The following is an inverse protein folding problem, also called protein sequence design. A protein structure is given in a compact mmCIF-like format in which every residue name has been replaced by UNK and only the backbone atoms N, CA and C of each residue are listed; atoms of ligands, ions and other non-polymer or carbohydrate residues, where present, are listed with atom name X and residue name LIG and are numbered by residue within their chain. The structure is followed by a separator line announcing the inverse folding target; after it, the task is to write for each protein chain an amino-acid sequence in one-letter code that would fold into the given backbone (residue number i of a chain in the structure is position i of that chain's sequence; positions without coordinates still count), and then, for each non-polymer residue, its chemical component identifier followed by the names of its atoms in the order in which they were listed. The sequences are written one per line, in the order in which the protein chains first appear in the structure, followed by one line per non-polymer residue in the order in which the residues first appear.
data_IF_209419839824
#
_entry.id   IF_209419839824
#
_cell.length_a   1.000
_cell.length_b   1.000
_cell.length_c   1.000
_cell.angle_alpha   90.00
_cell.angle_beta   90.00
_cell.angle_gamma   90.00
#
_symmetry.space_group_name_H-M   'P 1'
#
loop_
_entity.id
_entity.type
_entity.pdbx_description
1 polymer ?
#
# COMPACT_ATOMS: atom_id res chain seq x y z
N UNK A 1 -14.79 -11.55 23.67
CA UNK A 1 -13.76 -11.01 23.51
C UNK A 1 -12.79 -12.31 23.30
N UNK A 2 -12.43 -13.12 22.40
CA UNK A 2 -11.93 -13.66 22.30
C UNK A 2 -10.23 -14.13 22.08
N UNK A 3 -10.07 -15.05 23.15
CA UNK A 3 -8.19 -15.10 23.90
C UNK A 3 -7.69 -15.38 22.57
N UNK A 4 -6.83 -14.75 22.18
CA UNK A 4 -5.25 -14.36 21.11
C UNK A 4 -4.68 -16.02 21.93
N UNK A 5 -4.30 -16.82 20.95
CA UNK A 5 -3.59 -18.00 21.08
C UNK A 5 -2.11 -17.29 21.27
N UNK A 6 -1.51 -17.49 22.61
CA UNK A 6 -0.73 -16.72 22.73
C UNK A 6 0.42 -18.40 21.72
N UNK A 7 1.11 -17.82 20.61
CA UNK A 7 1.91 -18.35 19.79
C UNK A 7 3.77 -18.44 20.98
N UNK A 8 3.58 -19.35 21.30
CA UNK A 8 5.17 -20.09 22.14
C UNK A 8 6.29 -18.98 21.67
N UNK A 9 6.90 -18.54 22.25
CA UNK A 9 8.01 -17.71 22.26
C UNK A 9 9.08 -18.64 21.60
N UNK A 10 9.56 -18.36 20.31
CA UNK A 10 10.80 -19.12 19.91
C UNK A 10 11.93 -18.78 20.89
N UNK A 11 12.12 -20.08 21.22
CA UNK A 11 13.50 -19.90 21.86
C UNK A 11 15.07 -18.70 20.96
N UNK A 12 15.20 -17.89 21.35
CA UNK A 12 15.96 -17.38 20.47
C UNK A 12 17.41 -17.95 20.24
N UNK A 13 17.75 -18.72 19.40
CA UNK A 13 18.45 -19.49 19.01
C UNK A 13 19.85 -18.67 18.98
N UNK A 14 20.29 -17.74 19.26
CA UNK A 14 21.51 -16.80 19.10
C UNK A 14 21.87 -16.59 17.58
N UNK A 15 20.19 -16.79 16.49
CA UNK A 15 20.66 -16.31 15.12
C UNK A 15 19.55 -15.29 14.71
N UNK A 16 19.22 -14.71 13.55
CA UNK A 16 18.35 -14.10 12.75
C UNK A 16 17.14 -15.25 12.26
N UNK A 17 16.03 -14.25 13.14
CA UNK A 17 14.73 -15.45 12.33
C UNK A 17 14.70 -15.68 10.88
N UNK A 18 15.12 -16.05 9.81
CA UNK A 18 14.98 -16.53 8.64
C UNK A 18 13.07 -16.40 8.25
N UNK A 19 13.09 -15.56 7.50
CA UNK A 19 11.71 -15.04 6.83
C UNK A 19 11.69 -15.18 5.08
N UNK A 20 10.78 -15.80 4.39
CA UNK A 20 10.97 -15.87 3.16
C UNK A 20 9.70 -15.31 2.59
N UNK A 21 9.85 -14.24 2.22
CA UNK A 21 8.64 -13.88 1.08
C UNK A 21 8.68 -14.23 0.27
N UNK A 22 7.21 -14.42 -0.53
CA UNK A 22 6.62 -14.94 -2.25
C UNK A 22 6.23 -14.20 -2.89
N UNK A 23 6.49 -13.77 -3.35
CA UNK A 23 5.61 -11.84 -4.54
C UNK A 23 5.69 -12.53 -5.88
N UNK A 24 4.74 -11.43 -6.81
CA UNK A 24 4.84 -11.56 -8.25
C UNK A 24 6.31 -11.62 -8.74
N UNK A 25 6.72 -10.04 -8.76
CA UNK A 25 8.11 -9.29 -8.87
C UNK A 25 8.26 -8.31 -7.88
N UNK A 26 9.38 -7.85 -8.22
CA UNK A 26 9.26 -6.71 -7.36
C UNK A 26 9.44 -5.20 -8.35
N UNK A 27 8.45 -5.04 -8.75
CA UNK A 27 8.55 -3.92 -9.89
C UNK A 27 7.89 -2.89 -8.81
N UNK A 28 8.35 -1.57 -9.13
CA UNK A 28 7.46 -0.76 -8.47
C UNK A 28 6.09 -0.64 -8.38
N UNK A 29 5.36 -0.93 -7.55
CA UNK A 29 4.03 -1.22 -6.89
C UNK A 29 3.62 -0.95 -5.72
N UNK A 30 2.32 -0.90 -4.84
CA UNK A 30 2.15 -0.87 -3.58
C UNK A 30 2.92 -1.59 -2.71
N UNK A 31 2.36 -2.94 -3.31
CA UNK A 31 2.87 -4.71 -2.11
C UNK A 31 4.12 -4.20 -2.23
N UNK A 32 5.15 -4.14 -2.97
CA UNK A 32 6.67 -3.80 -3.19
C UNK A 32 7.29 -2.89 -2.75
N UNK A 33 6.92 -1.93 -2.25
CA UNK A 33 7.40 -0.91 -2.06
C UNK A 33 6.91 -0.80 -0.43
N UNK A 34 5.45 -1.23 -0.14
CA UNK A 34 4.83 -1.19 1.77
C UNK A 34 6.29 -2.56 2.27
N UNK A 35 6.77 -3.84 1.29
CA UNK A 35 7.70 -4.50 1.74
C UNK A 35 8.50 -4.22 1.68
N UNK A 36 9.02 -3.48 0.88
CA UNK A 36 11.38 -3.03 0.81
C UNK A 36 10.63 -2.27 2.26
N UNK A 37 9.70 -1.05 2.25
CA UNK A 37 9.87 -0.23 3.77
C UNK A 37 9.99 -1.48 4.85
N UNK A 38 9.04 -2.19 5.02
CA UNK A 38 9.33 -3.27 6.53
C UNK A 38 10.64 -3.58 6.10
N UNK A 39 10.94 -4.31 4.95
CA UNK A 39 12.35 -4.96 4.70
C UNK A 39 13.42 -3.87 5.85
N UNK A 40 13.98 -2.80 5.40
CA UNK A 40 14.63 -1.66 5.58
C UNK A 40 13.79 -1.24 7.37
N UNK A 41 12.64 -1.34 7.87
CA UNK A 41 12.93 -1.13 9.03
C UNK A 41 12.78 -2.09 10.18
N UNK A 42 13.59 -3.30 9.65
CA UNK A 42 13.86 -4.69 10.77
C UNK A 42 15.32 -4.90 10.59
N UNK A 43 16.22 -4.55 11.29
CA UNK A 43 17.43 -4.99 11.30
C UNK A 43 17.80 -6.32 10.96
N UNK A 44 18.77 -6.84 9.68
CA UNK A 44 19.30 -8.07 8.87
C UNK A 44 20.09 -8.94 10.22
N UNK A 45 20.25 -8.67 11.32
CA UNK A 45 20.65 -9.22 12.68
C UNK A 45 19.79 -9.80 13.43
N UNK A 46 18.45 -9.67 13.50
CA UNK A 46 17.15 -9.62 13.99
C UNK A 46 16.38 -10.87 13.08
N UNK A 47 16.21 -10.61 12.45
CA UNK A 47 15.57 -10.69 10.73
C UNK A 47 16.32 -10.88 9.61
N UNK A 48 16.47 -11.72 8.90
CA UNK A 48 16.98 -12.34 7.14
C UNK A 48 15.87 -12.48 6.83
N UNK A 49 16.24 -11.46 5.83
CA UNK A 49 14.66 -11.52 4.73
C UNK A 49 14.96 -12.15 3.30
N UNK A 50 14.36 -13.07 2.47
CA UNK A 50 14.90 -13.36 1.53
C UNK A 50 13.40 -13.42 0.47
N UNK A 51 13.20 -12.65 -0.25
CA UNK A 51 12.33 -12.24 -1.83
C UNK A 51 12.50 -13.03 -2.24
N UNK A 52 11.44 -14.01 -2.43
CA UNK A 52 11.17 -14.92 -3.83
C UNK A 52 10.57 -14.95 -5.01
N UNK A 53 10.59 -14.35 -5.92
CA UNK A 53 9.55 -13.70 -7.01
C UNK A 53 9.29 -14.58 -7.91
N UNK A 54 7.96 -15.47 -8.47
CA UNK A 54 7.38 -15.81 -8.93
C UNK A 54 7.25 -15.15 -10.65
N UNK A 55 7.28 -14.66 -10.99
CA UNK A 55 7.03 -14.31 -11.74
C UNK A 55 8.29 -13.90 -13.81
N UNK A 56 9.05 -14.88 -13.04
CA UNK A 56 10.20 -15.29 -13.93
C UNK A 56 11.41 -13.78 -13.83
N UNK A 57 10.97 -12.89 -13.67
CA UNK A 57 12.18 -11.75 -13.56
C UNK A 57 12.27 -11.12 -11.95
N UNK A 58 13.07 -10.48 -11.85
CA UNK A 58 13.41 -9.92 -10.46
C UNK A 58 12.85 -8.86 -9.98
N UNK A 59 12.71 -7.65 -11.27
CA UNK A 59 11.64 -6.42 -11.16
C UNK A 59 12.67 -5.41 -10.50
N UNK A 60 12.19 -4.51 -11.03
CA UNK A 60 13.23 -2.84 -10.75
C UNK A 60 13.76 -2.71 -9.04
N UNK A 61 13.00 -2.96 -8.43
CA UNK A 61 13.46 -2.72 -7.07
C UNK A 61 14.42 -3.86 -6.21
N UNK A 62 14.31 -4.55 -7.10
CA UNK A 62 15.59 -6.13 -6.85
C UNK A 62 17.03 -5.50 -5.81
N UNK A 63 17.39 -4.58 -6.63
CA UNK A 63 18.76 -4.25 -5.73
C UNK A 63 18.24 -2.94 -4.34
N UNK A 64 17.32 -2.21 -4.56
CA UNK A 64 16.75 -1.88 -3.43
C UNK A 64 16.87 -2.83 -1.99
N UNK A 65 15.98 -4.14 -2.34
CA UNK A 65 16.38 -4.90 -1.62
C UNK A 65 17.39 -5.89 -0.88
N UNK A 66 18.04 -5.82 -1.70
CA UNK A 66 19.64 -6.25 -1.39
C UNK A 66 20.37 -5.10 -0.94
N UNK A 67 20.37 -3.97 -1.25
CA UNK A 67 20.64 -2.58 -0.49
C UNK A 67 20.03 -2.75 1.22
N UNK A 68 18.87 -3.01 1.17
CA UNK A 68 18.28 -3.26 2.45
C UNK A 68 18.74 -4.39 3.54
N UNK A 69 19.67 -5.26 2.83
CA UNK A 69 20.39 -6.19 3.85
C UNK A 69 19.31 -7.91 3.06
N UNK A 70 18.43 -7.64 2.07
CA UNK A 70 17.53 -8.92 1.82
C UNK A 70 18.27 -9.67 0.57
N UNK A 71 18.76 -10.87 0.72
CA UNK A 71 18.54 -11.68 -0.42
C UNK A 71 17.09 -11.99 -1.42
N UNK A 72 17.71 -11.96 -2.80
CA UNK A 72 16.16 -12.23 -3.91
C UNK A 72 17.03 -12.88 -4.46
N UNK A 73 15.47 -13.94 -4.92
CA UNK A 73 16.39 -15.26 -5.84
C UNK A 73 14.67 -15.38 -6.39
N UNK A 74 14.94 -16.37 -7.56
CA UNK A 74 13.65 -16.55 -8.37
C UNK A 74 13.00 -17.93 -7.82
N UNK A 75 11.94 -18.09 -8.38
CA UNK A 75 11.38 -19.30 -8.52
C UNK A 75 10.12 -19.22 -9.50
N UNK A 76 10.66 -19.11 -10.50
CA UNK A 76 9.41 -18.91 -11.70
C UNK A 76 8.48 -20.13 -11.30
N UNK A 77 6.83 -19.44 -11.89
CA UNK A 77 5.69 -20.29 -11.53
C UNK A 77 5.18 -20.80 -13.03
N UNK A 78 6.33 -20.73 -13.55
CA UNK A 78 6.25 -21.98 -15.35
C UNK A 78 7.45 -22.21 -15.04
N UNK A 79 7.64 -24.15 -15.57
CA UNK A 79 5.77 -24.72 -15.96
C UNK A 79 5.21 -24.82 -14.90
N UNK A 80 3.87 -24.97 -14.47
CA UNK A 80 3.48 -24.67 -13.54
C UNK A 80 3.08 -26.31 -12.78
N UNK A 81 3.21 -27.35 -13.37
CA UNK A 81 3.66 -28.70 -12.84
C UNK A 81 4.93 -28.74 -12.07
N UNK A 82 5.92 -28.21 -12.53
CA UNK A 82 6.84 -28.40 -11.42
C UNK A 82 7.83 -27.18 -10.32
N UNK A 83 6.41 -26.20 -10.30
CA UNK A 83 6.65 -25.04 -9.79
C UNK A 83 6.44 -25.27 -8.13
N UNK A 84 5.71 -26.25 -7.68
CA UNK A 84 5.53 -26.80 -6.38
C UNK A 84 6.70 -27.06 -5.83
N UNK A 85 7.34 -28.56 -6.50
CA UNK A 85 8.42 -29.24 -6.60
C UNK A 85 9.84 -28.40 -6.01
N UNK A 86 10.28 -27.10 -6.99
CA UNK A 86 10.94 -26.45 -7.18
C UNK A 86 10.62 -25.15 -5.90
N UNK A 87 9.42 -25.22 -5.64
CA UNK A 87 9.31 -23.99 -3.94
C UNK A 87 9.96 -25.26 -3.08
N UNK A 88 9.58 -26.51 -2.81
CA UNK A 88 9.90 -27.30 -1.78
C UNK A 88 11.14 -27.32 -1.94
N UNK A 89 12.32 -27.53 -3.20
CA UNK A 89 13.07 -27.57 -3.11
C UNK A 89 14.06 -26.29 -2.17
N UNK A 90 13.99 -25.39 -2.73
CA UNK A 90 13.98 -23.91 -2.43
C UNK A 90 14.35 -23.85 -1.06
N UNK A 91 12.83 -23.76 -0.30
CA UNK A 91 12.39 -23.88 1.14
C UNK A 91 12.95 -25.11 1.96
N UNK A 92 13.39 -25.90 1.43
CA UNK A 92 14.53 -26.74 2.37
C UNK A 92 15.53 -26.61 2.17
N UNK A 93 16.47 -25.88 1.19
CA UNK A 93 17.49 -25.12 1.26
C UNK A 93 17.91 -24.14 2.30
N UNK A 94 16.82 -23.42 1.87
CA UNK A 94 16.89 -21.92 2.98
C UNK A 94 16.38 -21.64 4.23
N UNK A 95 15.45 -23.17 4.54
CA UNK A 95 15.30 -23.58 6.06
C UNK A 95 14.61 -22.18 6.87
N UNK A 96 13.43 -21.85 6.10
CA UNK A 96 12.98 -21.00 6.96
C UNK A 96 12.16 -20.77 7.56
N UNK A 97 12.13 -19.89 9.04
CA UNK A 97 11.39 -19.78 10.31
C UNK A 97 9.94 -19.43 9.99
N UNK A 98 9.67 -18.77 8.78
CA UNK A 98 8.96 -18.31 8.85
C UNK A 98 8.54 -18.40 6.57
N UNK A 99 7.34 -18.28 6.37
CA UNK A 99 7.05 -17.64 4.98
C UNK A 99 5.49 -17.23 5.29
N UNK A 100 5.75 -16.03 4.14
CA UNK A 100 4.95 -14.99 4.06
C UNK A 100 4.64 -15.32 2.65
N UNK A 101 3.33 -15.47 2.13
CA UNK A 101 2.29 -15.66 1.02
C UNK A 101 2.18 -13.96 0.20
N UNK A 102 2.83 -13.19 -0.69
CA UNK A 102 1.95 -12.12 -1.15
C UNK A 102 1.01 -12.42 -2.23
N UNK A 103 0.39 -13.41 -2.62
CA UNK A 103 0.24 -13.89 -3.82
C UNK A 103 -1.29 -13.60 -3.84
N UNK A 104 -2.23 -13.39 -2.15
CA UNK A 104 -3.21 -13.71 -1.93
C UNK A 104 -3.92 -15.16 -1.89
N UNK A 105 -4.94 -15.62 -2.17
CA UNK A 105 -5.72 -17.00 -2.12
C UNK A 105 -4.25 -17.85 -2.53
N UNK A 106 -3.93 -17.48 -3.86
CA UNK A 106 -2.99 -18.33 -4.67
C UNK A 106 -1.82 -18.67 -3.70
N UNK A 107 -1.67 -18.14 -2.41
CA UNK A 107 -0.26 -18.37 -1.04
C UNK A 107 -0.91 -19.48 -1.06
N UNK A 108 -2.28 -19.94 -1.15
CA UNK A 108 -2.37 -21.63 -0.24
C UNK A 108 -1.51 -22.60 -0.66
N UNK A 109 -1.39 -23.04 -1.89
CA UNK A 109 -0.61 -24.15 -1.57
C UNK A 109 0.95 -23.86 -1.63
N UNK A 110 1.57 -23.24 -2.42
CA UNK A 110 2.69 -22.20 -1.06
C UNK A 110 3.08 -22.69 -0.22
N UNK A 111 2.21 -22.13 1.11
CA UNK A 111 2.00 -22.41 2.52
C UNK A 111 1.87 -24.20 2.59
N UNK A 112 1.22 -24.90 1.90
CA UNK A 112 1.18 -26.04 2.23
C UNK A 112 2.63 -26.53 2.21
N UNK A 113 3.17 -26.39 0.92
CA UNK A 113 4.27 -26.97 0.75
C UNK A 113 5.46 -26.55 1.84
N UNK A 114 5.30 -25.39 2.28
CA UNK A 114 5.35 -24.41 3.54
C UNK A 114 5.85 -25.62 5.20
N UNK A 115 4.31 -26.11 5.33
CA UNK A 115 4.08 -27.00 6.01
C UNK A 115 4.93 -28.25 5.65
N UNK A 116 4.65 -29.28 4.57
CA UNK A 116 5.07 -30.03 4.43
C UNK A 116 6.92 -29.95 4.74
N UNK A 117 7.52 -28.58 4.48
CA UNK A 117 8.48 -28.50 4.93
C UNK A 117 9.04 -28.63 6.42
N UNK A 118 7.99 -28.41 7.03
CA UNK A 118 8.06 -28.58 8.57
C UNK A 118 8.38 -26.53 9.31
N UNK A 119 7.74 -26.06 8.33
CA UNK A 119 7.57 -24.22 8.57
C UNK A 119 7.01 -23.91 9.44
N UNK A 120 7.29 -23.13 10.98
CA UNK A 120 6.39 -22.83 11.59
C UNK A 120 5.07 -22.52 11.61
N UNK A 121 5.81 -21.16 11.34
CA UNK A 121 5.35 -19.77 10.72
C UNK A 121 4.93 -19.82 9.28
N UNK A 122 3.70 -19.44 8.79
CA UNK A 122 3.19 -19.61 7.45
C UNK A 122 1.84 -18.61 7.07
N UNK A 123 2.41 -17.49 6.66
CA UNK A 123 1.20 -16.22 6.67
C UNK A 123 0.78 -15.84 4.82
N UNK A 124 -0.07 -16.06 4.88
CA UNK A 124 -1.36 -15.41 4.05
C UNK A 124 -1.34 -13.77 4.00
N UNK A 125 -0.90 -13.06 3.05
CA UNK A 125 -1.57 -12.04 2.91
C UNK A 125 -2.20 -11.21 1.72
N UNK A 126 -3.17 -10.59 2.50
CA UNK A 126 -4.41 -10.43 1.66
C UNK A 126 -4.09 -8.84 0.91
N UNK A 127 -3.87 -8.48 -0.08
CA UNK A 127 -3.87 -7.00 -0.59
C UNK A 127 -4.50 -6.30 -1.33
N UNK A 128 -6.21 -7.03 -1.69
CA UNK A 128 -6.78 -6.45 -2.19
C UNK A 128 -8.36 -7.19 -2.36
N UNK A 129 -9.49 -6.72 -2.18
CA UNK A 129 -10.89 -6.90 -2.16
C UNK A 129 -10.92 -8.33 -3.12
N UNK A 130 -9.97 -8.48 -4.51
CA UNK A 130 -10.27 -9.79 -5.36
C UNK A 130 -9.00 -9.84 -5.88
N UNK A 131 -9.38 -10.79 -6.75
CA UNK A 131 -7.90 -11.14 -7.84
C UNK A 131 -7.97 -10.21 -9.70
N UNK A 132 -9.35 -9.25 -9.18
CA UNK A 132 -9.54 -8.17 -10.65
C UNK A 132 -9.79 -9.10 -11.97
N UNK A 133 -10.35 -10.09 -11.80
CA UNK A 133 -10.12 -11.50 -12.79
C UNK A 133 -11.78 -12.01 -13.18
N UNK A 134 -12.04 -11.85 -14.00
CA UNK A 134 -13.95 -12.68 -14.46
C UNK A 134 -14.01 -13.49 -13.62
N UNK A 135 -15.26 -13.88 -13.44
CA UNK A 135 -15.87 -14.99 -12.82
C UNK A 135 -16.19 -15.88 -13.56
N UNK A 136 -15.08 -17.10 -14.14
CA UNK A 136 -15.49 -17.92 -15.01
C UNK A 136 -15.64 -19.38 -13.78
N UNK A 137 -15.94 -20.21 -14.45
CA UNK A 137 -16.60 -21.33 -13.57
C UNK A 137 -15.09 -22.31 -12.65
N UNK A 138 -14.29 -22.09 -14.08
CA UNK A 138 -12.97 -22.88 -13.60
C UNK A 138 -12.73 -22.17 -12.36
N UNK A 139 -12.22 -20.47 -12.52
CA UNK A 139 -12.34 -19.33 -11.42
C UNK A 139 -12.66 -19.94 -9.81
N UNK A 140 -13.83 -19.92 -10.06
CA UNK A 140 -14.94 -19.98 -9.11
C UNK A 140 -14.55 -21.26 -8.41
N UNK A 141 -14.18 -22.23 -9.26
CA UNK A 141 -13.98 -23.73 -8.64
C UNK A 141 -12.29 -23.53 -7.96
N UNK A 142 -11.66 -22.77 -8.50
CA UNK A 142 -10.33 -22.61 -7.99
C UNK A 142 -9.97 -21.90 -6.47
N UNK A 143 -10.63 -20.94 -6.54
CA UNK A 143 -11.18 -19.97 -5.30
C UNK A 143 -11.83 -20.88 -4.18
N UNK A 144 -12.95 -21.69 -4.64
CA UNK A 144 -13.36 -22.47 -3.46
C UNK A 144 -12.33 -23.45 -3.28
N UNK A 145 -11.54 -24.02 -3.99
CA UNK A 145 -10.52 -24.81 -3.58
C UNK A 145 -9.22 -24.31 -2.43
N UNK A 146 -9.01 -23.12 -3.32
CA UNK A 146 -7.90 -22.80 -2.35
C UNK A 146 -8.25 -22.21 -0.78
N UNK A 147 -10.15 -21.34 -0.69
CA UNK A 147 -10.58 -20.74 0.55
C UNK A 147 -10.30 -22.58 1.20
N UNK A 148 -10.46 -23.14 0.69
CA UNK A 148 -10.69 -24.47 1.37
C UNK A 148 -9.57 -25.31 1.84
N UNK A 149 -8.36 -25.04 1.36
CA UNK A 149 -6.96 -25.09 1.70
C UNK A 149 -5.95 -24.26 2.37
N UNK A 150 -6.49 -22.69 2.13
CA UNK A 150 -6.38 -21.65 2.86
C UNK A 150 -6.24 -22.19 4.23
N UNK A 151 -6.70 -22.56 5.24
CA UNK A 151 -6.85 -22.57 6.84
C UNK A 151 -6.05 -23.94 6.97
N UNK A 152 -6.11 -24.71 6.22
CA UNK A 152 -5.09 -25.68 6.43
C UNK A 152 -3.25 -25.56 6.13
N UNK A 153 -3.65 -24.50 5.54
CA UNK A 153 -1.83 -24.48 5.14
C UNK A 153 -1.70 -23.45 5.89
N UNK A 154 -2.20 -22.46 6.29
CA UNK A 154 -1.57 -20.86 6.65
C UNK A 154 -1.98 -21.35 8.42
N UNK A 155 -0.59 -21.08 9.25
CA UNK A 155 -1.18 -20.17 11.00
C UNK A 155 -1.67 -19.03 10.59
N UNK A 156 -1.52 -18.17 9.64
CA UNK A 156 -2.12 -16.47 10.00
C UNK A 156 -2.80 -16.47 8.50
N UNK A 157 -3.86 -15.71 8.56
CA UNK A 157 -4.53 -15.08 7.50
C UNK A 157 -4.52 -13.08 7.68
N UNK A 158 -3.47 -12.43 6.98
CA UNK A 158 -3.08 -11.25 7.64
C UNK A 158 -3.65 -10.01 6.53
N UNK A 159 -4.99 -9.77 6.08
CA UNK A 159 -5.39 -8.41 5.64
C UNK A 159 -4.56 -7.38 5.56
N UNK A 160 -4.55 -6.11 4.62
CA UNK A 160 -4.00 -5.02 4.70
C UNK A 160 -5.73 -4.21 5.33
N UNK A 161 -6.61 -4.65 5.14
CA UNK A 161 -7.87 -3.99 5.80
C UNK A 161 -8.87 -4.93 5.73
N UNK A 162 -9.79 -5.05 6.77
CA UNK A 162 -10.88 -5.59 6.81
C UNK A 162 -11.63 -6.29 5.67
N UNK A 163 -11.82 -5.38 4.30
CA UNK A 163 -12.29 -5.56 3.46
C UNK A 163 -11.81 -6.49 2.54
N UNK A 164 -10.13 -6.56 2.73
CA UNK A 164 -9.58 -7.86 1.91
C UNK A 164 -9.46 -9.02 2.64
N UNK A 165 -10.11 -9.13 3.55
CA UNK A 165 -9.87 -10.54 4.12
C UNK A 165 -11.61 -11.04 4.06
N UNK A 166 -12.56 -10.05 3.95
CA UNK A 166 -13.73 -10.39 3.35
C UNK A 166 -13.85 -11.44 2.18
N UNK A 167 -13.18 -11.13 1.14
CA UNK A 167 -12.89 -12.11 0.67
C UNK A 167 -12.37 -13.56 0.53
N UNK A 168 -11.87 -13.57 1.95
CA UNK A 168 -10.96 -14.96 2.20
C UNK A 168 -12.48 -15.86 2.39
N UNK A 169 -14.19 -15.36 2.44
CA UNK A 169 -15.27 -15.76 3.46
C UNK A 169 -15.56 -16.10 4.56
N UNK A 170 -13.82 -15.83 5.60
CA UNK A 170 -13.79 -16.24 7.03
C UNK A 170 -13.36 -15.17 7.96
N UNK A 171 -13.27 -13.65 7.55
CA UNK A 171 -13.12 -12.67 9.01
C UNK A 171 -14.41 -12.85 9.83
N UNK A 172 -13.61 -12.92 10.87
CA UNK A 172 -14.85 -12.62 12.22
C UNK A 172 -15.22 -14.37 12.81
N UNK A 173 -15.00 -14.87 11.98
CA UNK A 173 -15.17 -16.73 12.10
C UNK A 173 -13.69 -17.64 12.56
N UNK A 174 -12.53 -17.04 12.29
CA UNK A 174 -11.28 -17.63 12.71
C UNK A 174 -10.31 -16.35 13.01
N UNK A 175 -10.36 -16.68 14.64
CA UNK A 175 -8.98 -15.35 15.01
C UNK A 175 -7.63 -15.53 14.10
N UNK A 176 -7.33 -16.22 13.72
CA UNK A 176 -6.59 -16.29 12.49
C UNK A 176 -6.11 -15.57 11.45
N UNK A 177 -7.41 -14.58 11.12
CA UNK A 177 -7.97 -14.03 9.82
C UNK A 177 -7.54 -12.60 10.47
N UNK A 178 -7.33 -11.67 10.83
CA UNK A 178 -6.50 -10.43 11.32
C UNK A 178 -5.97 -9.18 10.31
N UNK A 179 -6.81 -8.11 10.78
CA UNK A 179 -6.08 -6.94 10.01
C UNK A 179 -5.04 -6.47 10.39
N UNK A 180 -4.04 -6.56 9.74
CA UNK A 180 -2.59 -6.09 9.98
C UNK A 180 -2.39 -4.90 8.98
N UNK A 181 -2.53 -3.68 9.25
CA UNK A 181 -1.91 -2.55 7.98
C UNK A 181 -0.84 -2.63 7.56
N UNK A 182 -0.10 -1.75 6.75
CA UNK A 182 0.88 -1.63 6.01
C UNK A 182 1.82 -0.75 7.28
N UNK A 183 2.67 -0.44 7.34
CA UNK A 183 3.50 0.84 7.71
C UNK A 183 3.79 1.77 6.29
N UNK A 184 3.67 2.92 7.05
CA UNK A 184 4.18 3.79 6.33
C UNK A 184 5.19 4.36 6.58
N UNK A 185 6.45 4.89 5.74
CA UNK A 185 7.58 5.53 6.16
C UNK A 185 7.68 6.92 5.49
N UNK A 186 7.38 7.77 6.71
CA UNK A 186 7.18 9.30 6.30
C UNK A 186 8.20 9.86 5.79
N UNK A 187 9.61 9.36 6.03
CA UNK A 187 10.71 10.39 5.34
C UNK A 187 10.93 10.02 4.07
N UNK A 188 10.15 8.85 3.63
CA UNK A 188 9.85 9.20 1.80
C UNK A 188 9.14 10.43 1.31
N UNK A 189 8.37 11.01 2.14
CA UNK A 189 8.36 12.43 1.99
C UNK A 189 8.55 13.44 2.31
N UNK A 190 9.67 13.71 1.44
CA UNK A 190 10.39 14.98 1.38
C UNK A 190 9.86 15.79 1.23
N UNK A 191 9.89 16.82 2.60
CA UNK A 191 8.97 18.09 2.69
C UNK A 191 9.28 18.97 1.14
N UNK A 192 8.51 18.73 0.25
CA UNK A 192 8.66 19.74 -0.94
C UNK A 192 7.79 20.61 -0.29
N UNK A 193 8.56 22.09 -0.27
CA UNK A 193 8.41 23.33 -0.55
C UNK A 193 7.07 23.82 -1.39
N UNK A 194 5.75 24.21 -1.03
CA UNK A 194 4.16 24.51 -2.13
C UNK A 194 4.90 25.75 -3.16
N UNK A 195 5.88 26.32 -2.78
CA UNK A 195 6.07 27.58 -3.61
C UNK A 195 6.91 26.63 -5.05
N UNK A 196 7.94 26.23 -4.25
CA UNK A 196 8.91 25.31 -5.54
C UNK A 196 8.25 24.55 -6.18
N UNK A 197 7.73 23.60 -5.54
CA UNK A 197 6.96 22.81 -6.41
C UNK A 197 5.52 23.28 -7.14
N UNK A 198 4.67 24.26 -6.73
CA UNK A 198 4.23 24.84 -7.71
C UNK A 198 4.95 25.47 -9.01
N UNK A 199 5.73 26.38 -8.83
CA UNK A 199 6.37 27.28 -9.63
C UNK A 199 6.87 25.55 -11.08
N UNK A 200 7.53 24.71 -10.45
CA UNK A 200 7.69 23.43 -11.58
C UNK A 200 6.44 22.97 -12.21
N UNK A 201 5.28 23.36 -12.13
CA UNK A 201 4.33 22.78 -12.97
C UNK A 201 3.59 23.75 -13.01
N UNK A 202 4.37 25.28 -13.12
CA UNK A 202 3.45 26.32 -13.88
C UNK A 202 2.19 26.49 -13.04
N UNK A 203 1.88 26.37 -11.79
CA UNK A 203 0.24 26.57 -10.84
C UNK A 203 0.59 27.71 -10.38
N UNK A 204 -0.66 28.63 -10.57
CA UNK A 204 -0.68 29.61 -9.76
C UNK A 204 -0.82 29.56 -8.03
N UNK A 205 -0.46 30.38 -7.29
CA UNK A 205 0.22 30.41 -5.77
C UNK A 205 -1.41 30.51 -5.08
N UNK A 206 -2.29 31.18 -5.51
CA UNK A 206 -3.62 30.87 -4.70
C UNK A 206 -4.61 29.72 -5.51
N UNK A 207 -4.56 29.56 -6.83
CA UNK A 207 -5.30 28.66 -7.17
C UNK A 207 -5.78 27.09 -6.75
N UNK A 208 -6.91 27.24 -6.04
CA UNK A 208 -7.43 25.30 -5.93
C UNK A 208 -6.90 24.35 -6.90
N UNK A 209 -5.67 23.43 -5.92
CA UNK A 209 -5.04 22.48 -7.06
C UNK A 209 -5.30 20.99 -6.69
N UNK A 210 -6.18 20.61 -7.89
CA UNK A 210 -6.53 18.91 -7.35
C UNK A 210 -5.59 18.50 -7.57
N UNK A 211 -5.45 17.39 -7.00
CA UNK A 211 -4.05 16.41 -7.35
C UNK A 211 -4.73 15.26 -6.99
N UNK A 212 -4.09 14.19 -7.99
CA UNK A 212 -3.45 12.90 -8.13
C UNK A 212 -2.34 11.98 -8.52
N UNK A 213 -2.15 11.29 -7.83
CA UNK A 213 -0.79 10.03 -7.81
C UNK A 213 -1.25 8.54 -7.75
N UNK A 214 -0.99 8.49 -8.86
CA UNK A 214 -1.24 6.62 -8.86
C UNK A 214 -1.08 6.50 -10.54
N UNK A 215 -0.51 5.36 -10.78
CA UNK A 215 -0.32 4.57 -12.42
C UNK A 215 -1.72 4.30 -13.30
N UNK A 216 -1.72 4.94 -14.64
CA UNK A 216 -2.13 4.56 -15.59
C UNK A 216 -2.87 2.86 -15.01
N UNK A 217 -4.38 2.81 -14.78
CA UNK A 217 -5.10 1.54 -14.76
C UNK A 217 -6.12 1.76 -14.69
N UNK A 218 -6.95 0.93 -15.47
CA UNK A 218 -8.08 1.02 -15.21
C UNK A 218 -9.36 1.29 -14.10
N UNK A 219 -8.95 0.19 -13.18
CA UNK A 219 -9.17 0.41 -12.34
C UNK A 219 -9.30 1.64 -10.71
N UNK A 220 -8.20 2.76 -11.64
CA UNK A 220 -7.51 4.02 -11.02
C UNK A 220 -8.51 4.93 -11.30
N UNK A 221 -9.50 4.54 -12.75
CA UNK A 221 -10.80 5.86 -13.06
C UNK A 221 -10.16 7.25 -13.06
N UNK A 222 -9.07 7.33 -13.64
CA UNK A 222 -8.43 8.86 -13.94
C UNK A 222 -9.21 9.91 -14.97
N UNK A 223 -10.12 8.84 -16.28
CA UNK A 223 -10.61 9.58 -16.89
C UNK A 223 -11.84 10.83 -15.88
N UNK A 224 -12.29 9.91 -14.63
CA UNK A 224 -13.29 11.13 -13.91
C UNK A 224 -12.48 12.42 -13.12
N UNK A 225 -11.51 12.68 -13.11
CA UNK A 225 -10.44 13.32 -12.83
C UNK A 225 -10.91 15.12 -12.98
N UNK A 226 -11.07 14.53 -15.11
CA UNK A 226 -11.64 15.82 -15.61
C UNK A 226 -12.79 16.25 -15.31
N UNK A 227 -13.51 15.17 -15.37
CA UNK A 227 -14.88 15.67 -15.32
C UNK A 227 -15.39 16.82 -13.73
N UNK A 228 -14.41 16.05 -12.97
CA UNK A 228 -14.33 16.56 -11.41
C UNK A 228 -13.47 17.89 -11.50
N UNK A 229 -12.46 17.88 -12.27
CA UNK A 229 -12.03 19.24 -12.82
C UNK A 229 -12.74 20.37 -13.42
N UNK A 230 -13.64 19.87 -14.45
CA UNK A 230 -14.49 20.91 -15.07
C UNK A 230 -15.44 21.28 -14.34
N UNK A 231 -16.52 20.69 -13.30
CA UNK A 231 -17.15 21.16 -12.31
C UNK A 231 -16.70 21.83 -11.09
N UNK A 232 -15.18 22.12 -10.83
CA UNK A 232 -14.61 22.92 -9.99
C UNK A 232 -14.32 24.04 -10.79
N UNK A 233 -14.10 23.92 -11.84
CA UNK A 233 -13.86 25.31 -12.90
C UNK A 233 -15.09 26.01 -12.84
N UNK A 234 -16.20 25.88 -12.75
CA UNK A 234 -17.55 26.38 -12.49
C UNK A 234 -17.92 26.92 -11.05
N UNK A 235 -17.11 27.17 -10.26
CA UNK A 235 -17.17 27.61 -9.04
C UNK A 235 -15.82 28.17 -8.43
N UNK A 236 -14.95 27.78 -8.90
CA UNK A 236 -13.37 28.58 -8.86
C UNK A 236 -12.89 28.32 -10.44
N UNK A 237 -12.98 28.85 -11.28
CA UNK A 237 -12.20 29.51 -12.83
C UNK A 237 -10.99 28.93 -12.56
N UNK A 238 -10.43 29.65 -11.62
CA UNK A 238 -8.97 29.25 -11.50
C UNK A 238 -8.39 27.50 -11.12
N UNK A 239 -9.48 27.11 -10.70
CA UNK A 239 -9.29 25.72 -10.62
C UNK A 239 -7.85 25.18 -11.22
N UNK A 240 -7.10 24.54 -10.54
CA UNK A 240 -5.98 23.19 -11.83
C UNK A 240 -6.44 22.27 -10.97
N UNK A 241 -5.66 21.17 -12.09
CA UNK A 241 -5.79 19.79 -11.90
C UNK A 241 -4.73 19.36 -12.14
N UNK A 242 -3.35 18.58 -11.12
CA UNK A 242 -2.23 17.62 -11.33
C UNK A 242 -2.66 16.48 -11.05
N UNK A 243 -2.01 15.59 -12.52
CA UNK A 243 -2.04 14.04 -12.27
C UNK A 243 -0.80 14.14 -12.45
N UNK A 244 -0.16 13.03 -11.19
CA UNK A 244 0.71 12.20 -11.71
C UNK A 244 1.31 10.85 -11.49
N UNK A 245 1.77 10.00 -12.09
CA UNK A 245 2.15 8.60 -12.02
C UNK A 245 2.43 7.62 -13.43
N UNK A 246 3.03 6.64 -13.06
CA UNK A 246 3.77 5.71 -13.92
C UNK A 246 2.73 5.38 -15.07
N UNK A 247 3.13 4.65 -16.08
CA UNK A 247 2.70 4.40 -17.27
C UNK A 247 1.59 5.29 -18.37
N UNK A 248 2.20 6.46 -17.98
CA UNK A 248 1.51 7.65 -18.95
C UNK A 248 -0.15 8.17 -18.77
N UNK A 249 -0.86 8.86 -19.74
CA UNK A 249 -1.79 9.64 -19.24
C UNK A 249 -2.83 9.10 -20.70
N UNK A 250 -2.59 8.20 -21.17
CA UNK A 250 -3.75 7.80 -22.10
C UNK A 250 -5.06 7.21 -22.02
N UNK A 251 -5.32 6.75 -21.14
CA UNK A 251 -7.19 6.43 -20.40
C UNK A 251 -7.49 8.25 -20.65
N UNK A 252 -6.51 8.88 -19.81
CA UNK A 252 -7.15 10.34 -19.97
C UNK A 252 -7.41 11.07 -21.12
N UNK A 253 -5.88 10.97 -22.17
CA UNK A 253 -6.41 12.04 -23.17
C UNK A 253 -7.39 11.00 -24.11
N UNK A 254 -7.77 10.01 -24.10
CA UNK A 254 -8.84 8.99 -25.45
C UNK A 254 -9.81 9.42 -24.60
N UNK A 255 -9.81 9.40 -23.24
CA UNK A 255 -11.48 9.86 -23.09
C UNK A 255 -11.36 11.28 -22.70
N UNK A 256 -10.79 12.51 -23.04
CA UNK A 256 -10.97 13.65 -22.82
C UNK A 256 -9.60 14.20 -23.97
N UNK A 257 -9.66 14.30 -25.11
CA UNK A 257 -8.76 14.50 -25.72
C UNK A 257 -8.39 16.28 -26.16
N UNK A 258 -9.22 17.05 -25.56
CA UNK A 258 -8.75 18.36 -25.44
C UNK A 258 -8.28 19.08 -24.52
N UNK A 259 -8.10 17.93 -23.35
CA UNK A 259 -7.33 18.32 -21.97
C UNK A 259 -5.67 18.22 -22.00
N UNK A 260 -5.24 18.19 -23.20
CA UNK A 260 -3.82 18.46 -23.87
C UNK A 260 -3.33 19.60 -24.25
N UNK A 261 -4.29 20.27 -24.40
CA UNK A 261 -4.39 21.43 -24.92
C UNK A 261 -5.00 22.65 -23.53
N UNK A 262 -5.54 21.86 -22.67
CA UNK A 262 -6.23 22.84 -21.05
C UNK A 262 -4.77 23.05 -21.19
N UNK A 263 -4.52 24.65 -20.77
CA UNK A 263 -3.10 25.35 -19.89
C UNK A 263 -3.86 25.18 -18.24
N UNK A 264 -4.81 24.09 -17.76
CA UNK A 264 -5.38 24.42 -16.38
C UNK A 264 -5.16 22.70 -16.02
N UNK A 265 -4.68 22.17 -17.04
CA UNK A 265 -4.36 20.87 -16.66
C UNK A 265 -2.93 20.32 -16.57
N UNK A 266 -2.17 19.60 -15.86
CA UNK A 266 -1.01 19.25 -15.63
C UNK A 266 -0.91 17.53 -15.83
N UNK A 267 -0.58 17.35 -16.66
CA UNK A 267 -0.18 15.62 -16.97
C UNK A 267 1.21 15.88 -16.48
N UNK A 268 1.69 15.61 -15.34
CA UNK A 268 3.15 15.13 -15.08
C UNK A 268 4.09 14.18 -15.55
N UNK A 269 3.45 13.14 -15.87
CA UNK A 269 3.86 11.73 -16.34
C UNK A 269 4.25 11.20 -15.27
N UNK A 270 5.08 10.18 -15.06
CA UNK A 270 6.01 9.53 -13.86
C UNK A 270 7.23 10.31 -13.15
N UNK A 271 6.91 10.58 -11.44
CA UNK A 271 7.87 11.25 -10.55
C UNK A 271 8.64 10.15 -10.22
N UNK A 272 10.09 10.79 -10.10
CA UNK A 272 10.84 10.01 -9.24
C UNK A 272 10.45 10.05 -7.64
N UNK A 273 10.14 11.37 -7.22
CA UNK A 273 9.43 11.72 -6.04
C UNK A 273 8.21 12.49 -6.10
N UNK A 274 7.83 11.78 -5.06
CA UNK A 274 6.14 12.16 -4.66
C UNK A 274 5.87 13.27 -3.79
N UNK A 275 7.10 13.86 -2.93
CA UNK A 275 6.85 14.99 -1.76
C UNK A 275 6.44 16.59 -2.66
N UNK A 276 7.04 16.78 -3.61
CA UNK A 276 6.36 17.79 -4.80
C UNK A 276 5.06 17.86 -5.37
N UNK A 277 4.90 16.46 -5.86
CA UNK A 277 3.52 16.24 -6.36
C UNK A 277 2.33 16.44 -5.20
N UNK A 278 2.36 15.98 -4.16
CA UNK A 278 1.72 16.49 -2.37
C UNK A 278 2.05 17.90 -2.29
N UNK A 279 2.92 18.23 -2.26
CA UNK A 279 3.01 20.11 -2.05
C UNK A 279 2.12 20.87 -2.78
N UNK A 280 2.27 20.78 -3.84
CA UNK A 280 1.62 21.87 -4.85
C UNK A 280 0.15 21.15 -4.62
N UNK A 281 -0.11 20.53 -4.66
CA UNK A 281 -1.66 20.21 -4.38
C UNK A 281 -2.33 20.58 -3.32
N UNK A 282 -4.12 21.13 -2.96
CA UNK A 282 -4.38 21.48 -1.55
C UNK A 282 -5.72 20.48 -1.49
N UNK A 283 -6.18 19.21 -2.71
CA UNK A 283 -7.36 17.89 -1.94
C UNK A 283 -5.89 17.09 -2.68
N UNK A 284 -6.02 15.62 -2.58
CA UNK A 284 -5.94 14.36 -2.95
C UNK A 284 -7.10 14.05 -3.46
N UNK A 285 -7.40 13.37 -5.09
CA UNK A 285 -8.52 13.14 -5.64
C UNK A 285 -8.60 11.62 -5.49
N UNK A 286 -9.00 10.82 -5.37
CA UNK A 286 -8.87 9.17 -5.53
C UNK A 286 -10.26 8.72 -5.76
N UNK A 287 -10.58 8.06 -7.64
CA UNK A 287 -11.79 7.81 -7.83
C UNK A 287 -11.55 6.67 -8.31
N UNK A 288 -10.74 5.97 -7.49
CA UNK A 288 -10.60 4.20 -7.73
C UNK A 288 -11.70 3.64 -7.84
N UNK A 289 -12.06 2.74 -8.38
CA UNK A 289 -13.10 1.70 -8.48
C UNK A 289 -12.81 0.07 -7.39
N UNK A 290 -11.62 -0.07 -6.84
CA UNK A 290 -11.53 -0.81 -5.88
C UNK A 290 -9.94 -0.30 -5.10
N UNK A 291 -9.74 -0.77 -4.33
CA UNK A 291 -8.27 -0.67 -3.44
C UNK A 291 -8.40 -1.04 -2.54
N UNK A 292 -7.65 -1.96 -2.29
CA UNK A 292 -6.92 -2.98 -0.75
C UNK A 292 -6.76 -1.87 0.45
N UNK A 293 -5.36 -1.25 0.48
CA UNK A 293 -4.87 -0.02 1.56
C UNK A 293 -4.28 0.76 0.39
N UNK A 294 -4.80 1.64 0.07
CA UNK A 294 -4.23 2.82 -0.90
C UNK A 294 -3.05 3.65 0.08
N UNK A 295 -1.50 3.07 -0.31
CA UNK A 295 -0.53 3.85 0.38
C UNK A 295 -0.68 5.64 -0.06
N UNK A 296 -1.17 6.08 -1.17
CA UNK A 296 -1.34 7.56 -1.27
C UNK A 296 -1.78 8.32 -1.01
N UNK A 297 -3.12 7.72 0.16
CA UNK A 297 -4.16 8.22 1.14
C UNK A 297 -3.19 8.38 2.37
N UNK A 298 -2.34 7.58 2.56
CA UNK A 298 -1.48 7.87 3.82
C UNK A 298 -0.66 8.74 3.50
N UNK A 299 0.40 8.45 2.63
CA UNK A 299 0.84 10.02 1.92
C UNK A 299 0.78 11.59 1.89
N UNK A 300 -1.00 11.67 1.25
CA UNK A 300 -1.10 12.56 1.28
C UNK A 300 -1.58 13.25 2.58
N UNK A 301 -2.44 12.52 3.71
CA UNK A 301 -2.19 12.75 4.94
C UNK A 301 -1.16 12.84 5.73
N UNK A 302 0.00 12.04 5.59
CA UNK A 302 1.32 12.90 5.91
C UNK A 302 1.94 14.02 5.31
N UNK A 303 1.45 14.75 4.47
CA UNK A 303 1.78 15.83 4.06
C UNK A 303 0.78 17.04 4.23
N UNK A 304 -0.03 16.22 5.08
CA UNK A 304 -1.04 17.66 5.79
C UNK A 304 -2.25 17.78 4.16
N UNK A 305 -2.40 16.64 3.51
CA UNK A 305 -2.66 16.85 2.49
C UNK A 305 -4.13 15.87 2.63
N UNK A 306 -5.43 16.73 2.63
CA UNK A 306 -6.73 16.27 2.78
C UNK A 306 -7.04 15.32 1.54
N UNK A 307 -8.04 14.37 1.32
CA UNK A 307 -8.69 13.30 0.70
C UNK A 307 -9.33 13.16 0.47
N UNK A 308 -9.80 13.19 -0.62
CA UNK A 308 -11.29 12.95 -1.26
C UNK A 308 -11.53 12.02 -1.83
N UNK A 309 -12.29 10.49 -1.68
CA UNK A 309 -11.90 9.07 -2.27
C UNK A 309 -13.71 8.43 -2.30
N UNK A 310 -13.76 7.92 -3.31
CA UNK A 310 -14.47 6.92 -3.83
C UNK A 310 -15.21 6.06 -2.36
N UNK A 311 -16.16 6.02 -1.82
CA UNK A 311 -16.58 5.26 -1.00
C UNK A 311 -16.58 4.37 -0.92
N UNK A 312 -15.38 3.44 -0.96
CA UNK A 312 -15.16 1.68 -1.01
C UNK A 312 -14.62 1.41 0.84
N UNK A 313 -14.87 0.25 0.83
CA UNK A 313 -15.31 -0.42 2.12
C UNK A 313 -13.86 -0.47 3.23
N UNK A 314 -13.20 0.01 2.23
CA UNK A 314 -11.34 0.04 2.75
C UNK A 314 -11.47 1.47 2.67
N UNK A 315 -11.80 2.51 2.59
CA UNK A 315 -11.79 3.94 2.66
C UNK A 315 -13.17 4.47 3.54
N UNK A 316 -13.73 3.37 4.06
CA UNK A 316 -14.94 3.51 5.07
C UNK A 316 -13.88 3.48 6.43
N UNK A 317 -12.91 2.50 6.19
CA UNK A 317 -12.16 1.61 7.27
C UNK A 317 -11.08 2.91 7.67
N UNK A 318 -10.60 3.35 6.68
CA UNK A 318 -9.00 4.88 6.96
C UNK A 318 -9.71 5.73 7.37
N UNK A 319 -11.04 5.98 7.30
CA UNK A 319 -12.09 7.57 7.87
C UNK A 319 -12.22 7.22 9.03
N UNK A 320 -12.53 6.02 9.63
CA UNK A 320 -12.74 5.77 10.76
C UNK A 320 -11.55 6.21 11.51
N UNK A 321 -10.30 5.96 11.16
CA UNK A 321 -9.33 5.91 11.83
C UNK A 321 -8.12 6.73 11.49
N UNK A 322 -8.79 8.10 10.92
CA UNK A 322 -7.56 9.11 10.29
C UNK A 322 -8.67 10.04 10.12
N UNK A 323 -8.74 11.47 10.35
CA UNK A 323 -9.14 12.66 9.73
C UNK A 323 -8.73 12.92 8.23
N UNK A 324 -9.47 13.48 7.78
CA UNK A 324 -8.98 14.50 6.17
C UNK A 324 -9.48 13.17 5.11
N UNK A 325 -10.14 12.27 5.52
CA UNK A 325 -10.95 11.40 4.44
C UNK A 325 -12.07 12.39 4.59
N UNK A 326 -12.22 12.45 2.91
CA UNK A 326 -14.12 12.55 2.49
C UNK A 326 -14.61 11.50 1.70
N UNK A 327 -15.61 10.71 1.86
CA UNK A 327 -15.91 9.52 0.99
C UNK A 327 -16.86 10.13 -0.20
N UNK A 328 -17.12 10.57 -0.98
CA UNK A 328 -17.63 10.43 -1.88
C UNK A 328 -18.16 9.53 -2.79
N UNK A 329 -19.74 8.53 -3.13
CA UNK A 329 -19.47 7.81 -4.29
C UNK A 329 -19.40 8.46 -5.57
N UNK A 330 -18.87 7.74 -6.32
CA UNK A 330 -19.24 7.80 -7.90
C UNK A 330 -20.02 8.34 -8.45
N UNK A 331 -21.33 7.75 -8.25
CA UNK A 331 -22.56 7.99 -8.27
C UNK A 331 -23.29 9.33 -8.04
N UNK A 332 -22.52 9.68 -7.20
CA UNK A 332 -22.89 11.16 -6.80
C UNK A 332 -22.98 12.12 -7.96
N UNK A 333 -21.97 11.88 -8.97
CA UNK A 333 -21.53 12.96 -9.65
C UNK A 333 -20.07 13.36 -9.47
N UNK A 334 -20.06 14.08 -10.55
CA UNK A 334 -18.44 15.07 -10.83
C UNK A 334 -18.84 16.07 -9.80
N UNK A 335 -20.30 16.68 -9.86
CA UNK A 335 -20.62 18.78 -9.35
C UNK A 335 -20.49 18.28 -7.74
N UNK A 336 -21.07 16.88 -7.31
CA UNK A 336 -20.80 16.60 -5.97
C UNK A 336 -19.53 16.35 -5.23
N UNK A 337 -18.26 15.79 -6.31
CA UNK A 337 -16.94 15.34 -5.99
C UNK A 337 -16.06 16.61 -6.19
N UNK A 338 -16.66 17.53 -7.31
CA UNK A 338 -15.67 19.31 -7.29
C UNK A 338 -16.10 19.95 -5.93
N UNK A 339 -17.42 19.94 -5.45
CA UNK A 339 -17.67 20.74 -4.19
C UNK A 339 -16.75 19.78 -2.81
N UNK A 340 -17.08 18.57 -2.89
CA UNK A 340 -16.45 18.20 -1.81
C UNK A 340 -14.40 18.87 -1.92
N UNK A 341 -14.29 18.50 -2.96
CA UNK A 341 -12.76 18.78 -3.18
C UNK A 341 -12.35 20.34 -3.30
N UNK A 342 -13.39 21.23 -3.37
CA UNK A 342 -13.15 22.26 -3.21
C UNK A 342 -13.29 22.90 -1.27
N UNK A 343 -14.20 22.24 -0.51
CA UNK A 343 -13.83 22.37 0.94
C UNK A 343 -13.06 21.44 1.31
N UNK A 344 -12.29 20.91 0.71
CA UNK A 344 -10.95 20.07 1.34
C UNK A 344 -9.73 20.94 0.95
N UNK A 345 -9.54 21.57 -0.29
CA UNK A 345 -9.03 22.32 -0.39
C UNK A 345 -8.52 23.86 0.07
N UNK A 346 -9.67 24.13 0.74
CA UNK A 346 -9.90 25.34 1.48
C UNK A 346 -9.55 25.09 3.25
N UNK A 347 -8.84 23.84 3.27
CA UNK A 347 -8.47 23.67 4.86
C UNK A 347 -7.13 24.51 5.38
N UNK A 348 -7.24 25.32 6.43
CA UNK A 348 -5.79 26.18 6.54
C UNK A 348 -4.56 24.87 7.65
N UNK A 349 -3.58 25.80 7.35
CA UNK A 349 -2.42 25.21 8.10
C UNK A 349 -2.62 24.41 9.29
N UNK A 350 -2.94 24.59 10.21
CA UNK A 350 -3.93 24.23 11.68
C UNK A 350 -4.63 22.86 11.77
N UNK A 351 -5.34 23.14 10.29
CA UNK A 351 -6.39 21.61 10.16
C UNK A 351 -5.04 20.66 9.45
N UNK A 352 -4.20 20.93 8.72
CA UNK A 352 -3.38 20.22 7.79
C UNK A 352 -2.49 19.53 8.83
N UNK A 353 -1.89 20.00 10.25
CA UNK A 353 -1.19 19.94 11.29
C UNK A 353 -1.55 18.93 11.65
N UNK A 354 -2.89 18.78 12.21
CA UNK A 354 -3.62 18.17 12.76
C UNK A 354 -3.48 16.55 12.00
N UNK A 355 -4.11 17.02 10.26
CA UNK A 355 -4.12 15.73 9.96
C UNK A 355 -2.74 15.04 10.09
N UNK A 356 -1.33 15.28 9.87
CA UNK A 356 0.02 14.81 10.46
C UNK A 356 0.07 14.24 11.14
N UNK A 357 -0.38 15.28 12.07
CA UNK A 357 -0.57 14.63 13.84
C UNK A 357 -1.30 13.19 14.04
N UNK A 358 -2.47 12.99 13.53
CA UNK A 358 -3.38 12.16 13.58
C UNK A 358 -2.63 10.83 12.97
N UNK A 359 -1.98 11.01 11.77
CA UNK A 359 -1.36 9.81 10.78
C UNK A 359 0.02 9.56 11.94
N UNK A 360 0.94 10.36 12.37
CA UNK A 360 1.63 10.29 13.35
C UNK A 360 1.76 9.24 14.79
N UNK A 361 0.07 9.17 14.99
CA UNK A 361 0.18 8.55 16.11
C UNK A 361 -0.91 7.14 15.64
N UNK A 362 -1.21 6.74 14.70
CA UNK A 362 -1.94 5.57 14.17
C UNK A 362 -1.24 4.85 14.02
N UNK A 363 -2.33 3.78 14.08
CA UNK A 363 -1.43 2.21 13.40
C UNK A 363 -0.37 1.54 12.30
N UNK A 364 -0.46 3.11 11.34
CA UNK A 364 0.02 2.59 10.22
C UNK A 364 1.25 3.14 9.84
N UNK A 365 1.55 4.23 11.17
CA UNK A 365 3.22 4.11 11.16
C UNK A 365 4.01 2.76 11.06
N UNK A 366 5.62 2.87 10.06
CA UNK A 366 6.09 1.74 9.44
C UNK A 366 6.69 1.13 11.31
N UNK A 367 6.66 1.84 11.80
CA UNK A 367 7.38 1.36 13.86
C UNK A 367 6.40 0.20 14.40
N UNK A 368 4.63 0.50 14.32
CA UNK A 368 4.05 -0.08 14.55
C UNK A 368 3.77 -1.33 14.20
N UNK A 369 3.95 -1.10 12.13
CA UNK A 369 3.61 -2.38 11.79
C UNK A 369 5.02 -3.53 12.03
N UNK A 370 5.75 -2.84 12.11
CA UNK A 370 7.22 -3.64 12.24
C UNK A 370 7.21 -4.57 13.20
N UNK A 371 6.85 -3.57 14.79
CA UNK A 371 6.77 -4.64 15.68
C UNK A 371 5.53 -5.34 16.01
N UNK A 372 4.05 -5.09 14.84
CA UNK A 372 3.15 -6.45 14.63
C UNK A 372 3.83 -7.36 13.95
N UNK A 373 4.68 -7.69 13.09
CA UNK A 373 5.46 -8.06 12.26
C UNK A 373 6.38 -9.23 12.76
N UNK A 374 7.36 -8.35 13.81
CA UNK A 374 7.60 -9.20 14.51
C UNK A 374 7.17 -10.13 15.87
N UNK A 375 5.87 -9.80 15.95
CA UNK A 375 5.39 -10.58 16.86
C UNK A 375 4.73 -12.00 16.04
N UNK A 376 4.44 -11.54 14.82
CA UNK A 376 4.06 -13.11 13.57
C UNK A 376 4.60 -13.68 13.55
N UNK A 377 6.44 -13.48 13.52
CA UNK A 377 7.60 -14.11 13.81
C UNK A 377 7.79 -14.68 14.55
N UNK A 378 7.64 -13.71 15.94
CA UNK A 378 8.04 -14.78 17.05
C UNK A 378 9.49 -13.78 17.31
N UNK A 379 9.61 -13.01 16.57
CA UNK A 379 10.63 -12.27 17.20
C UNK A 379 10.82 -11.15 17.89
N UNK A 380 11.33 -10.83 19.54
CA UNK A 380 11.06 -9.44 20.10
C UNK A 380 10.94 -8.63 19.23
N UNK A 381 10.16 -7.19 19.60
CA UNK A 381 9.98 -6.15 19.01
C UNK A 381 11.29 -5.81 19.08
N UNK A 382 11.64 -4.87 17.98
CA UNK A 382 12.94 -3.89 17.86
C UNK A 382 12.89 -3.01 18.74
N UNK A 383 13.46 -2.15 19.54
CA UNK A 383 13.75 -1.23 20.47
C UNK A 383 12.83 -0.25 19.90
N UNK A 384 12.15 0.78 20.27
CA UNK A 384 11.73 2.04 19.89
C UNK A 384 13.02 3.12 19.24
N UNK A 385 12.85 3.54 18.04
CA UNK A 385 13.70 4.41 17.77
C UNK A 385 13.73 5.31 18.86
N UNK A 386 15.06 5.77 19.50
CA UNK A 386 15.18 6.87 20.09
C UNK A 386 15.51 7.97 19.77
N UNK A 387 14.07 9.24 19.83
CA UNK A 387 14.09 10.20 19.43
C UNK A 387 15.11 10.96 19.41
N UNK A 388 15.97 11.57 18.80
CA UNK A 388 16.75 12.25 18.93
C UNK A 388 16.32 13.82 19.69
N UNK A 389 17.37 13.33 20.82
CA UNK A 389 16.88 14.70 21.71
C UNK A 389 17.17 15.94 21.22
N UNK A 390 16.37 16.52 20.97
CA UNK A 390 16.17 17.95 20.74
C UNK A 390 17.52 19.05 21.57
N UNK A 391 18.26 19.07 21.05
CA UNK A 391 19.24 20.17 21.78
C UNK A 391 18.48 21.03 22.23
N UNK A 392 18.59 21.73 23.46
CA UNK A 392 18.38 22.89 23.56
C UNK A 392 19.10 24.02 22.87
N UNK A 393 18.50 24.67 21.87
CA UNK A 393 18.68 26.08 21.53
C UNK A 393 19.31 26.85 22.02
N UNK A 394 20.63 27.11 22.34
CA UNK A 394 21.52 27.69 23.33
C UNK A 394 21.06 29.35 22.80
N UNK A 395 20.52 30.33 23.96
CA UNK A 395 20.44 31.67 23.85
C UNK A 395 21.74 32.12 24.03
N UNK A 396 22.19 33.03 22.69
CA UNK A 396 23.05 33.65 22.87
C UNK A 396 22.45 35.20 22.56
#
# INVERSE_FOLDING_TARGET
MPKAHPIAPATHTGRPVRVVHVLGSLDRGGIETASLDLCRSIPPDEVHQTFVTTGGWLGALADDYRAAGADVTQCPGAPRWSFLFRMWRLLRRLRPDAVVGHIRLTSAPILLVARLCGVPVRVARMWSEGDGAPNTPVRLAKRAAYRWLLPRAATDVLGVTGATLDFTGRRGRDARYRVLYNGFAAERIAAGDRDTARQRWRLPPDAPVLGYLGRCAPVKNRPFLVQVHRAARLRRPDARLLVAGARGADDITDAHPDVVHDPQVVLAGEVEQIGPVLAAADVLLLPSLTEGLPGVVLEALASGLPVVANDLPCMRELATLLPGVTLVPLAAGADRWAEAALDQAALGGAEREALRAALRSSPFTLEHVSRQWCRVWGVPAPPAPVRPTEQPVGRR
#
